data_IF_050221485305
#
_entry.id   IF_050221485305
#
_cell.length_a   1.000
_cell.length_b   1.000
_cell.length_c   1.000
_cell.angle_alpha   90.00
_cell.angle_beta   90.00
_cell.angle_gamma   90.00
#
_symmetry.space_group_name_H-M   'P 1'
#
loop_
_entity.id
_entity.type
_entity.pdbx_description
1 polymer ?
#
# COMPACT_ATOMS: atom_id res chain seq x y z
N UNK A 1 15.21 8.37 -5.94
CA UNK A 1 14.15 8.13 -5.00
C UNK A 1 15.26 7.20 -3.99
N UNK A 2 14.89 7.44 -2.83
CA UNK A 2 15.68 6.82 -2.01
C UNK A 2 15.03 5.41 -1.57
N UNK A 3 15.51 4.03 -1.62
CA UNK A 3 14.78 2.96 -1.65
C UNK A 3 15.04 2.78 -0.18
N UNK A 4 13.28 2.67 0.39
CA UNK A 4 13.23 2.16 1.82
C UNK A 4 13.46 0.64 1.98
N UNK A 5 13.61 0.64 3.00
CA UNK A 5 14.37 -1.05 3.61
C UNK A 5 12.84 -1.68 3.28
N UNK A 6 12.02 -1.30 2.92
CA UNK A 6 10.31 -2.02 2.32
C UNK A 6 10.20 -1.71 0.96
N UNK A 7 10.87 -1.34 0.08
CA UNK A 7 10.54 -0.89 -1.41
C UNK A 7 9.86 -1.90 -2.00
N UNK A 8 9.90 -3.06 -2.44
CA UNK A 8 9.85 -4.39 -2.58
C UNK A 8 8.13 -4.42 -1.96
N UNK A 9 7.92 -4.09 -0.40
CA UNK A 9 6.31 -4.04 -0.15
C UNK A 9 5.51 -2.59 -0.84
N UNK A 10 6.33 -1.95 -0.61
CA UNK A 10 6.11 -0.64 -1.43
C UNK A 10 5.12 -0.43 -2.64
N UNK A 11 6.03 -1.20 -3.59
CA UNK A 11 5.33 -1.64 -5.01
C UNK A 11 4.61 -2.04 -5.38
N UNK A 12 4.69 -3.75 -4.45
CA UNK A 12 3.26 -4.30 -4.51
C UNK A 12 2.10 -3.41 -3.99
N UNK A 13 2.09 -3.10 -2.75
CA UNK A 13 0.66 -2.01 -2.24
C UNK A 13 0.24 -0.94 -3.50
N UNK A 14 1.49 -0.48 -3.87
CA UNK A 14 0.98 0.66 -4.80
C UNK A 14 0.63 -0.28 -6.16
N UNK A 15 1.17 -1.20 -6.88
CA UNK A 15 0.42 -1.93 -7.41
C UNK A 15 -0.88 -2.36 -7.47
N UNK A 16 -1.20 -2.87 -6.29
CA UNK A 16 -2.78 -3.56 -5.61
C UNK A 16 -3.82 -2.39 -5.54
N UNK A 17 -3.12 -1.20 -5.27
CA UNK A 17 -4.13 0.15 -5.09
C UNK A 17 -4.22 0.35 -6.28
N UNK A 18 -3.74 0.71 -7.40
CA UNK A 18 -3.68 0.98 -8.47
C UNK A 18 -4.97 0.14 -9.43
N UNK A 19 -4.96 -1.36 -9.71
CA UNK A 19 -5.73 -1.88 -9.96
C UNK A 19 -6.64 -1.75 -9.18
N UNK A 20 -7.07 -1.98 -7.95
CA UNK A 20 -8.38 -1.69 -7.27
C UNK A 20 -8.88 -0.15 -7.61
N UNK A 21 -8.53 0.72 -8.85
CA UNK A 21 -9.02 1.95 -8.64
C UNK A 21 -8.74 3.28 -7.89
N UNK A 22 -7.39 3.08 -7.18
CA UNK A 22 -6.35 4.16 -6.23
C UNK A 22 -5.84 4.43 -6.63
N UNK A 23 -5.88 5.17 -8.16
CA UNK A 23 -4.66 5.54 -9.14
C UNK A 23 -4.75 7.22 -8.91
N UNK A 24 -3.87 7.99 -8.65
CA UNK A 24 -3.62 9.24 -8.03
C UNK A 24 -4.25 9.78 -9.55
N UNK A 25 -5.24 11.33 -9.29
CA UNK A 25 -6.23 11.46 -10.03
C UNK A 25 -5.31 12.68 -10.96
N UNK A 26 -5.76 13.03 -12.30
CA UNK A 26 -5.10 13.63 -12.96
C UNK A 26 -4.94 14.74 -12.77
N UNK A 27 -3.70 15.95 -12.32
CA UNK A 27 -3.75 17.09 -11.91
C UNK A 27 -3.34 17.14 -10.49
N UNK A 28 -3.39 15.91 -9.42
CA UNK A 28 -2.80 15.79 -8.46
C UNK A 28 -1.84 16.09 -8.53
N UNK A 29 -1.35 16.95 -7.36
CA UNK A 29 0.01 17.77 -7.05
C UNK A 29 1.12 16.77 -5.43
N UNK A 30 -0.15 15.30 -5.90
CA UNK A 30 1.29 14.17 -4.98
C UNK A 30 2.18 13.82 -5.79
N UNK A 31 3.60 13.21 -5.15
CA UNK A 31 4.57 12.38 -5.68
C UNK A 31 4.16 10.96 -6.08
N UNK A 32 2.83 10.75 -5.29
CA UNK A 32 2.59 9.45 -5.12
C UNK A 32 1.86 9.10 -6.41
N UNK A 33 1.86 7.32 -7.20
CA UNK A 33 1.08 7.71 -7.97
C UNK A 33 -0.16 7.02 -7.74
N UNK A 34 -0.68 6.87 -5.91
CA UNK A 34 -2.48 6.16 -5.72
C UNK A 34 -2.17 7.54 -5.16
N UNK A 35 -3.88 7.48 -4.35
CA UNK A 35 -4.53 8.50 -3.54
C UNK A 35 -3.98 7.78 -1.61
N UNK A 36 -3.80 8.44 -1.22
CA UNK A 36 -2.91 8.52 0.13
C UNK A 36 -4.42 8.13 1.07
N UNK A 37 -5.39 9.12 1.05
CA UNK A 37 -6.31 9.07 2.02
C UNK A 37 -7.56 7.56 2.11
N UNK A 38 -7.53 6.88 0.92
CA UNK A 38 -8.26 5.91 0.94
C UNK A 38 -7.77 4.32 1.86
N UNK A 39 -6.39 4.64 1.44
CA UNK A 39 -5.03 3.32 2.73
C UNK A 39 -5.23 4.32 3.93
N UNK A 40 -5.90 5.12 4.38
CA UNK A 40 -6.47 5.59 5.79
C UNK A 40 -7.56 5.40 6.15
N UNK A 41 -8.12 5.51 5.60
CA UNK A 41 -10.01 5.99 5.70
C UNK A 41 -10.55 4.21 5.62
N UNK A 42 -10.25 3.39 4.79
CA UNK A 42 -10.63 2.28 3.93
C UNK A 42 -9.87 1.27 4.72
N UNK A 43 -8.30 1.49 4.59
CA UNK A 43 -7.63 -0.03 5.11
C UNK A 43 -7.25 0.16 6.69
N UNK A 44 -7.46 1.25 7.37
CA UNK A 44 -6.96 1.18 9.04
C UNK A 44 -5.69 2.12 9.21
N UNK A 45 -5.03 2.32 8.24
CA UNK A 45 -3.64 3.48 8.96
C UNK A 45 -3.59 4.51 9.44
N UNK A 46 -2.72 4.19 10.33
CA UNK A 46 -3.49 5.01 11.41
C UNK A 46 -2.89 6.63 11.54
N UNK A 47 -2.36 6.95 10.35
CA UNK A 47 -2.40 8.65 10.09
C UNK A 47 -2.10 8.53 8.51
N UNK A 48 -2.59 9.81 7.68
CA UNK A 48 -1.77 9.88 6.76
C UNK A 48 -0.29 10.04 6.84
N UNK A 49 0.59 10.05 7.34
CA UNK A 49 1.85 10.30 7.77
C UNK A 49 2.52 9.00 7.45
N UNK A 50 1.64 7.83 8.18
CA UNK A 50 1.98 6.37 8.70
C UNK A 50 1.44 5.76 6.83
N UNK A 51 0.75 5.95 6.26
CA UNK A 51 -0.15 5.75 5.58
C UNK A 51 0.96 6.37 4.01
N UNK A 52 1.48 7.34 4.26
CA UNK A 52 2.17 7.84 3.19
C UNK A 52 3.95 6.82 3.31
N UNK A 53 4.10 6.46 4.93
CA UNK A 53 5.71 5.83 4.94
C UNK A 53 5.24 4.70 4.35
N UNK A 54 4.02 3.90 4.48
CA UNK A 54 4.40 2.47 3.80
C UNK A 54 4.38 2.73 1.89
N UNK A 55 3.34 3.57 1.49
CA UNK A 55 3.46 3.85 -0.13
C UNK A 55 5.21 4.47 -0.24
N UNK A 56 6.14 5.26 0.63
CA UNK A 56 7.24 5.62 0.75
C UNK A 56 7.99 4.28 0.94
N UNK A 57 7.60 3.12 0.97
CA UNK A 57 8.82 2.44 1.62
C UNK A 57 9.80 2.68 2.89
N UNK A 58 9.31 3.18 3.78
CA UNK A 58 10.13 3.45 4.66
C UNK A 58 9.53 2.89 6.17
N UNK A 59 8.64 2.39 5.72
CA UNK A 59 7.75 1.83 7.10
C UNK A 59 7.08 0.68 7.01
N UNK A 60 7.21 -0.76 7.56
CA UNK A 60 6.02 -1.25 7.24
C UNK A 60 5.14 -1.44 8.52
N UNK A 61 3.95 -2.14 7.60
CA UNK A 61 2.96 -2.16 8.57
C UNK A 61 2.75 -3.71 9.82
N UNK A 62 2.08 -3.52 10.83
CA UNK A 62 2.27 -4.64 11.54
C UNK A 62 0.97 -5.39 11.48
N UNK A 63 1.23 -6.92 11.89
CA UNK A 63 0.45 -8.36 10.84
C UNK A 63 -0.96 -7.72 11.01
N UNK A 64 -1.49 -7.06 12.06
CA UNK A 64 -2.98 -6.98 11.99
C UNK A 64 -3.30 -5.78 10.90
N UNK A 65 -2.33 -4.72 10.64
CA UNK A 65 -2.82 -4.08 9.99
C UNK A 65 -2.62 -4.18 8.82
N UNK A 66 -1.52 -5.31 7.98
CA UNK A 66 -0.97 -5.79 7.04
C UNK A 66 -2.60 -6.88 6.57
N UNK A 67 -3.26 -7.40 7.63
CA UNK A 67 -4.37 -8.35 6.90
C UNK A 67 -5.87 -7.40 6.58
N UNK A 68 -6.03 -6.45 7.49
CA UNK A 68 -6.54 -5.28 6.63
C UNK A 68 -6.28 -4.97 5.79
N UNK A 69 -5.25 -4.54 5.26
CA UNK A 69 -4.69 -3.71 4.02
C UNK A 69 -4.99 -4.92 2.97
N UNK A 70 -4.46 -6.09 3.03
CA UNK A 70 -4.28 -7.47 1.99
C UNK A 70 -6.23 -7.39 1.85
N UNK A 71 -6.92 -7.62 3.17
CA UNK A 71 -8.42 -7.92 2.85
C UNK A 71 -8.97 -6.97 2.15
N UNK A 72 -8.74 -5.43 2.23
CA UNK A 72 -9.06 -4.15 1.74
C UNK A 72 -9.17 -4.41 0.16
N UNK A 73 -7.82 -4.62 0.04
CA UNK A 73 -7.15 -4.81 -1.55
C UNK A 73 -7.72 -6.22 -2.16
N UNK A 74 -8.32 -7.23 -1.23
CA UNK A 74 -8.69 -8.74 -1.85
C UNK A 74 -7.61 -9.12 -2.18
N UNK A 75 -5.83 -9.11 -1.97
CA UNK A 75 -4.81 -9.69 -2.20
C UNK A 75 -4.42 -10.66 -1.14
N UNK A 76 -3.59 -11.72 -1.34
CA UNK A 76 -3.17 -12.68 -0.59
C UNK A 76 -1.96 -11.80 0.36
N UNK A 77 -2.18 -12.20 1.96
CA UNK A 77 -1.26 -11.15 2.88
C UNK A 77 0.41 -11.65 2.38
N UNK A 78 1.00 -12.74 2.73
CA UNK A 78 2.01 -13.54 2.28
C UNK A 78 2.24 -12.68 0.56
N UNK A 79 1.53 -12.70 -0.09
CA UNK A 79 2.12 -11.72 -1.25
C UNK A 79 2.58 -10.74 -1.12
N UNK A 80 1.34 -9.78 -0.46
CA UNK A 80 1.57 -8.86 -0.55
C UNK A 80 2.95 -8.44 0.68
N UNK A 81 2.56 -8.99 1.87
CA UNK A 81 4.50 -8.83 2.38
C UNK A 81 5.48 -9.29 1.44
N UNK A 82 5.87 -10.17 0.99
CA UNK A 82 6.78 -10.68 0.12
C UNK A 82 7.44 -11.20 -0.89
N UNK A 83 5.77 -10.80 -1.43
CA UNK A 83 6.25 -11.27 -3.27
C UNK A 83 5.30 -12.79 -3.07
N UNK A 84 5.29 -13.35 -2.02
CA UNK A 84 5.72 -15.21 -1.96
C UNK A 84 4.12 -15.58 -1.91
N UNK A 85 3.73 -16.36 -3.15
CA UNK A 85 2.75 -17.18 -3.25
C UNK A 85 1.77 -16.55 -4.44
N UNK A 86 0.66 -17.03 -4.91
CA UNK A 86 0.24 -15.93 -5.75
C UNK A 86 -0.24 -15.25 -5.00
N UNK A 87 -0.63 -13.85 -6.08
CA UNK A 87 -1.50 -12.57 -5.79
C UNK A 87 -3.06 -12.84 -5.15
N UNK A 88 -3.74 -13.69 -5.73
CA UNK A 88 -4.86 -14.01 -5.09
C UNK A 88 -5.02 -15.23 -4.95
N UNK A 89 -5.22 -15.53 -3.63
CA UNK A 89 -6.16 -16.50 -2.98
C UNK A 89 -7.24 -17.20 -3.40
#
# INVERSE_FOLDING_TARGET
>A
MTNGPYQAFSERLIDAMIESGYSARAGSWSRLPVEIEPLRREAGAKSLTTARKYLEGSAFPRRYRLELIADWLRVNIEWLASGNGPRYA
#
